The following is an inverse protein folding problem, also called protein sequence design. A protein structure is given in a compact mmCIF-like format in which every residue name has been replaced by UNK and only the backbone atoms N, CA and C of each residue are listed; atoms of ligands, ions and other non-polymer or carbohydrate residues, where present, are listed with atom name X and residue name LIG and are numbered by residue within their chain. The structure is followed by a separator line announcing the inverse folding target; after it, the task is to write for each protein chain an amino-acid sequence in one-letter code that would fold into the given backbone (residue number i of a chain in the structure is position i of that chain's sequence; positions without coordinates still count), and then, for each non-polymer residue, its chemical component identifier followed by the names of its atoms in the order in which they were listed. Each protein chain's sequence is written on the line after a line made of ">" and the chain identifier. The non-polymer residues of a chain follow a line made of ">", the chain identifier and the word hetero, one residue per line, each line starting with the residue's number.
data_IF_790818538358
#
_entry.id   IF_790818538358
#
_cell.length_a   1.000
_cell.length_b   1.000
_cell.length_c   1.000
_cell.angle_alpha   90.00
_cell.angle_beta   90.00
_cell.angle_gamma   90.00
#
_symmetry.space_group_name_H-M   'P 1'
#
loop_
_entity.id
_entity.type
_entity.pdbx_description
1 polymer ?
#
# COMPACT_ATOMS: atom_id res chain seq x y z
N UNK A 1 -27.61 27.82 0.49
CA UNK A 1 -26.30 27.55 -0.13
C UNK A 1 -25.27 26.37 0.40
N UNK A 2 -25.20 26.31 1.82
CA UNK A 2 -24.13 25.38 1.87
C UNK A 2 -24.61 23.65 1.97
N UNK A 3 -26.43 23.59 2.08
CA UNK A 3 -27.31 22.46 1.62
C UNK A 3 -27.01 21.68 0.35
N UNK A 4 -26.80 22.92 -0.75
CA UNK A 4 -26.59 22.00 -2.00
C UNK A 4 -25.05 21.91 -2.13
N UNK A 5 -24.14 22.41 -1.68
CA UNK A 5 -22.97 21.65 -1.58
C UNK A 5 -22.32 20.77 -0.75
N UNK A 6 -23.36 20.24 0.12
CA UNK A 6 -23.37 18.97 0.41
C UNK A 6 -23.63 17.96 -0.18
N UNK A 7 -24.74 17.70 -1.08
CA UNK A 7 -25.59 17.27 -1.68
C UNK A 7 -24.36 17.01 -3.23
N UNK A 8 -23.35 17.57 -3.48
CA UNK A 8 -22.57 17.24 -4.67
C UNK A 8 -21.35 16.82 -4.13
N UNK A 9 -20.98 16.15 -2.65
CA UNK A 9 -19.69 16.62 -2.07
C UNK A 9 -19.24 15.21 -2.73
N UNK A 10 -19.99 13.82 -2.79
CA UNK A 10 -19.63 12.54 -3.71
C UNK A 10 -19.12 12.74 -5.43
N UNK A 11 -19.98 13.90 -5.66
CA UNK A 11 -19.65 13.96 -7.12
C UNK A 11 -18.26 14.35 -7.74
N UNK A 12 -17.52 15.08 -7.08
CA UNK A 12 -16.13 15.72 -6.79
C UNK A 12 -15.73 14.64 -5.45
N UNK A 13 -14.27 14.07 -6.09
CA UNK A 13 -13.17 13.16 -5.83
C UNK A 13 -12.49 13.74 -4.25
N UNK A 14 -12.11 15.45 -4.73
CA UNK A 14 -11.36 16.25 -4.03
C UNK A 14 -12.47 16.27 -2.82
N UNK A 15 -13.62 16.63 -2.94
CA UNK A 15 -14.27 17.14 -1.91
C UNK A 15 -14.37 15.85 -0.98
N UNK A 16 -15.36 14.74 -1.54
CA UNK A 16 -15.21 13.82 -0.71
C UNK A 16 -14.17 12.80 -0.20
N UNK A 17 -12.74 12.80 -0.55
CA UNK A 17 -11.92 12.85 0.13
C UNK A 17 -11.45 13.98 1.33
N UNK A 18 -11.63 14.91 1.30
CA UNK A 18 -11.31 16.10 2.50
C UNK A 18 -12.15 15.80 3.40
N UNK A 19 -13.47 15.49 2.87
CA UNK A 19 -14.57 15.33 4.61
C UNK A 19 -14.51 13.55 4.52
N UNK A 20 -14.24 12.47 3.86
CA UNK A 20 -13.13 11.63 4.74
C UNK A 20 -12.44 12.03 5.16
N UNK A 21 -11.27 12.11 5.33
CA UNK A 21 -10.36 12.01 5.74
C UNK A 21 -10.01 13.32 6.85
N UNK A 22 -11.15 14.44 6.99
CA UNK A 22 -11.49 15.25 7.51
C UNK A 22 -12.34 14.26 8.91
N UNK A 23 -12.99 13.37 8.39
CA UNK A 23 -13.97 12.37 9.73
C UNK A 23 -13.07 11.24 9.86
N UNK A 24 -12.31 11.25 9.15
CA UNK A 24 -11.17 10.04 9.80
C UNK A 24 -10.35 10.77 10.97
N UNK A 25 -10.03 11.81 10.80
CA UNK A 25 -9.29 12.84 12.14
C UNK A 25 -9.98 12.82 13.23
N UNK A 26 -11.50 13.47 13.23
CA UNK A 26 -12.44 13.87 14.06
C UNK A 26 -12.22 11.83 14.67
N UNK A 27 -12.55 11.16 14.12
CA UNK A 27 -12.47 9.66 14.55
C UNK A 27 -11.48 9.04 15.39
N UNK A 28 -10.12 9.95 14.68
CA UNK A 28 -8.46 9.67 15.39
C UNK A 28 -8.73 9.77 16.44
N UNK A 29 -9.32 11.30 17.02
CA UNK A 29 -9.44 12.39 18.34
C UNK A 29 -10.47 11.35 19.13
N UNK A 30 -11.19 10.74 18.66
CA UNK A 30 -12.54 9.75 19.54
C UNK A 30 -11.60 8.48 19.94
N UNK A 31 -10.72 7.76 18.51
CA UNK A 31 -10.04 6.80 18.67
C UNK A 31 -8.74 7.07 19.28
N UNK A 32 -8.56 7.57 20.53
CA UNK A 32 -7.55 6.95 21.66
C UNK A 32 -7.47 5.90 21.45
N UNK A 33 -7.35 4.97 21.05
CA UNK A 33 -7.21 3.49 20.70
C UNK A 33 -5.71 2.97 21.88
N UNK A 34 -6.37 2.28 22.67
CA UNK A 34 -5.07 1.35 23.27
C UNK A 34 -3.68 1.43 22.50
N UNK A 35 -2.57 1.84 22.99
CA UNK A 35 -1.33 2.16 22.45
C UNK A 35 -0.79 0.93 21.79
N UNK A 36 -1.68 -0.55 23.17
CA UNK A 36 -1.14 -1.72 22.83
C UNK A 36 -2.08 -2.54 21.53
N UNK A 37 -3.00 -1.76 20.75
CA UNK A 37 -3.53 -2.16 19.75
C UNK A 37 -3.31 -1.38 18.64
N UNK A 38 -2.16 -0.64 18.58
CA UNK A 38 -1.84 0.81 17.61
C UNK A 38 -0.76 -0.63 17.30
N UNK A 39 0.46 -0.75 18.28
CA UNK A 39 1.50 -1.55 18.38
C UNK A 39 0.97 -2.78 17.49
N UNK A 40 0.59 -3.83 18.11
CA UNK A 40 -0.43 -4.92 17.53
C UNK A 40 -0.52 -4.79 16.01
N UNK A 41 -1.80 -3.38 15.53
CA UNK A 41 -1.73 -3.25 14.27
C UNK A 41 -0.84 -3.16 13.15
N UNK A 42 0.32 -2.58 13.90
CA UNK A 42 1.43 -2.03 13.16
C UNK A 42 2.43 -3.53 12.49
N UNK A 43 2.52 -4.81 13.97
CA UNK A 43 3.06 -5.66 13.70
C UNK A 43 2.40 -6.33 12.54
N UNK A 44 0.96 -6.88 12.79
CA UNK A 44 0.49 -7.31 11.74
C UNK A 44 0.26 -7.02 10.56
N UNK A 45 0.42 -5.83 10.53
CA UNK A 45 0.64 -5.08 9.16
C UNK A 45 2.15 -5.40 8.34
N UNK A 46 2.76 -5.29 9.43
CA UNK A 46 4.59 -5.26 8.82
C UNK A 46 4.68 -6.35 8.44
N UNK A 47 4.10 -7.58 9.29
CA UNK A 47 3.83 -9.28 8.62
C UNK A 47 3.53 -9.27 7.61
N UNK A 48 1.95 -8.92 7.40
CA UNK A 48 1.10 -9.12 5.90
C UNK A 48 2.06 -8.82 5.50
N UNK A 49 2.76 -7.84 4.98
CA UNK A 49 3.59 -6.86 3.98
C UNK A 49 4.33 -7.73 3.22
N UNK A 50 5.37 -8.09 4.90
CA UNK A 50 6.56 -9.43 4.72
C UNK A 50 5.81 -10.30 3.99
N UNK A 51 5.15 -10.85 4.71
CA UNK A 51 4.42 -12.19 4.02
C UNK A 51 4.11 -12.24 2.36
N UNK A 52 3.78 -10.98 2.02
CA UNK A 52 3.09 -10.88 0.20
C UNK A 52 4.29 -10.53 -0.48
N UNK A 53 5.76 -9.40 0.16
CA UNK A 53 6.88 -9.18 -0.92
C UNK A 53 7.22 -10.83 -0.34
N UNK A 54 7.34 -11.56 0.28
CA UNK A 54 8.39 -12.88 0.51
C UNK A 54 7.79 -14.08 -0.29
N UNK A 55 6.18 -13.90 -0.33
CA UNK A 55 5.46 -14.24 -1.55
C UNK A 55 6.12 -13.92 -2.93
N UNK A 56 6.10 -13.09 -3.30
CA UNK A 56 6.73 -12.28 -4.39
C UNK A 56 7.86 -12.68 -5.27
N UNK A 57 8.64 -12.75 -4.32
CA UNK A 57 10.00 -13.12 -4.64
C UNK A 57 10.58 -14.49 -4.81
N UNK A 58 9.79 -15.82 -3.64
CA UNK A 58 10.02 -17.06 -3.54
C UNK A 58 9.08 -17.99 -4.27
N UNK A 59 7.77 -17.35 -4.74
CA UNK A 59 6.98 -18.79 -5.50
C UNK A 59 6.93 -18.15 -6.67
N UNK A 60 6.37 -19.43 -7.57
CA UNK A 60 6.68 -19.47 -8.73
C UNK A 60 5.95 -19.06 -9.33
N UNK A 61 4.96 -18.08 -8.48
CA UNK A 61 3.70 -17.10 -8.78
C UNK A 61 4.11 -16.41 -10.54
N UNK A 62 3.22 -16.26 -11.39
CA UNK A 62 3.38 -15.32 -12.64
C UNK A 62 3.27 -13.95 -11.97
N UNK A 63 3.82 -12.71 -12.17
CA UNK A 63 3.60 -11.50 -11.83
C UNK A 63 3.33 -10.76 -12.76
N UNK A 64 2.20 -10.36 -13.18
CA UNK A 64 2.24 -9.37 -13.97
C UNK A 64 2.23 -7.64 -13.53
N UNK A 65 2.70 -6.80 -14.31
CA UNK A 65 2.81 -5.38 -14.39
C UNK A 65 4.18 -4.79 -14.32
N UNK A 66 4.44 -3.71 -14.31
CA UNK A 66 6.42 -3.10 -14.74
C UNK A 66 7.34 -4.03 -13.83
N UNK A 67 7.01 -3.54 -12.64
CA UNK A 67 7.90 -4.45 -11.31
C UNK A 67 7.75 -5.46 -11.56
N UNK A 68 6.33 -6.45 -11.43
CA UNK A 68 6.36 -7.71 -11.93
C UNK A 68 7.42 -8.35 -12.25
N UNK A 69 7.26 -7.39 -13.65
CA UNK A 69 8.18 -8.49 -14.62
C UNK A 69 9.71 -8.62 -14.29
N UNK A 70 9.98 -6.84 -13.61
CA UNK A 70 11.44 -7.32 -13.29
C UNK A 70 11.79 -8.04 -12.54
N UNK A 71 10.69 -8.46 -11.14
CA UNK A 71 10.73 -9.37 -10.08
C UNK A 71 10.76 -10.52 -11.01
N UNK A 72 9.97 -11.02 -12.05
CA UNK A 72 10.38 -12.53 -12.90
C UNK A 72 11.66 -12.33 -13.27
N UNK A 73 12.39 -12.04 -14.14
CA UNK A 73 13.97 -11.46 -14.85
C UNK A 73 14.82 -11.63 -13.33
N UNK A 74 14.24 -11.15 -12.17
CA UNK A 74 15.45 -11.72 -10.87
C UNK A 74 15.23 -11.75 -10.13
N UNK A 75 14.37 -12.98 -10.00
CA UNK A 75 14.17 -14.82 -9.33
C UNK A 75 15.44 -15.34 -9.67
N UNK A 76 15.94 -15.37 -10.70
CA UNK A 76 17.35 -16.47 -10.96
C UNK A 76 18.92 -15.60 -9.92
N UNK A 77 18.54 -14.32 -9.66
CA UNK A 77 20.00 -13.74 -8.53
C UNK A 77 19.10 -12.61 -7.62
N UNK A 78 18.31 -13.56 -6.91
CA UNK A 78 17.93 -12.77 -5.61
C UNK A 78 18.49 -11.80 -4.81
N UNK A 79 18.39 -10.63 -5.10
CA UNK A 79 19.22 -9.25 -4.53
C UNK A 79 18.86 -9.54 -2.66
N UNK A 80 20.51 -9.23 -1.90
CA UNK A 80 20.42 -10.05 -0.94
C UNK A 80 19.04 -9.44 0.71
N UNK A 81 18.62 -8.13 -0.20
CA UNK A 81 17.54 -7.20 0.77
C UNK A 81 15.92 -8.54 0.10
N UNK A 82 15.95 -9.51 -0.24
CA UNK A 82 15.25 -10.35 -0.30
C UNK A 82 15.10 -11.85 -0.08
N UNK A 83 16.42 -11.78 0.15
CA UNK A 83 16.82 -12.99 0.79
C UNK A 83 16.18 -14.15 1.67
N UNK A 84 15.84 -13.75 2.84
CA UNK A 84 15.05 -14.68 3.68
C UNK A 84 13.43 -13.10 4.35
N UNK A 85 12.72 -13.85 4.93
CA UNK A 85 11.65 -13.26 5.51
C UNK A 85 11.86 -12.35 6.51
N UNK A 86 12.67 -12.83 7.77
CA UNK A 86 13.68 -11.67 8.48
C UNK A 86 14.12 -10.51 7.85
N UNK A 87 14.61 -10.77 6.92
CA UNK A 87 15.47 -9.24 6.59
C UNK A 87 14.56 -8.48 5.58
N UNK A 88 13.58 -9.10 5.26
CA UNK A 88 12.74 -8.47 4.26
C UNK A 88 11.74 -8.03 6.14
N UNK A 89 11.18 -8.42 6.88
CA UNK A 89 11.13 -8.16 7.80
C UNK A 89 11.33 -6.65 8.49
N UNK A 90 12.35 -6.85 8.75
CA UNK A 90 13.48 -5.45 9.45
C UNK A 90 13.62 -4.27 8.16
N UNK A 91 13.76 -4.74 6.94
CA UNK A 91 13.85 -3.61 6.36
C UNK A 91 12.23 -2.83 5.81
N UNK A 92 10.93 -3.55 6.06
CA UNK A 92 9.37 -3.26 6.24
C UNK A 92 9.67 -2.48 7.48
N UNK A 93 10.23 -2.69 8.78
CA UNK A 93 9.85 -2.26 9.85
C UNK A 93 10.57 -0.70 9.93
N UNK A 94 11.73 -0.82 9.32
CA UNK A 94 12.81 0.37 9.15
C UNK A 94 11.90 1.18 8.08
N UNK A 95 10.76 0.74 7.60
CA UNK A 95 10.13 2.15 6.52
C UNK A 95 11.30 1.69 5.48
N UNK A 96 12.09 0.97 5.02
CA UNK A 96 12.67 1.15 3.68
C UNK A 96 12.54 0.05 2.32
N UNK A 97 11.55 -0.79 3.04
CA UNK A 97 10.67 -1.48 2.54
C UNK A 97 9.18 -1.31 2.38
N UNK A 98 8.42 -0.34 1.23
CA UNK A 98 6.93 -0.39 1.60
C UNK A 98 6.31 -0.96 0.52
N UNK A 99 4.75 -1.49 0.27
CA UNK A 99 4.27 -2.44 -0.66
C UNK A 99 2.43 -1.65 -0.44
N UNK A 100 2.20 -0.31 -1.25
CA UNK A 100 0.85 -0.37 -1.00
C UNK A 100 0.03 -1.08 -1.85
N UNK A 101 -1.19 -1.61 -1.20
CA UNK A 101 -1.93 -2.20 -1.92
C UNK A 101 -3.27 -1.32 -2.19
N UNK A 102 -3.21 -1.68 -4.04
CA UNK A 102 -4.56 -0.83 -4.66
C UNK A 102 -5.98 -2.00 -4.70
N UNK A 103 -7.26 -1.26 -5.30
CA UNK A 103 -7.66 -2.47 -5.56
C UNK A 103 -7.43 -3.75 -6.77
N UNK A 104 -6.70 -3.64 -7.25
CA UNK A 104 -6.40 -4.44 -8.41
C UNK A 104 -4.91 -4.65 -8.64
N UNK A 105 -4.14 -3.65 -7.86
CA UNK A 105 -2.52 -4.23 -7.92
C UNK A 105 -1.47 -3.70 -6.58
N UNK A 106 -0.52 -4.08 -6.61
CA UNK A 106 0.31 -3.43 -5.43
C UNK A 106 1.27 -2.24 -6.04
N UNK A 107 1.85 -1.41 -5.20
CA UNK A 107 2.65 -0.32 -5.61
C UNK A 107 4.07 -0.57 -4.56
N UNK A 108 5.14 -0.49 -5.16
CA UNK A 108 6.44 -0.68 -4.38
C UNK A 108 6.85 0.56 -4.21
N UNK A 109 6.11 2.14 -5.00
CA UNK A 109 6.88 3.77 -4.79
C UNK A 109 6.22 3.75 -3.50
N UNK A 110 7.05 4.05 -2.49
CA UNK A 110 6.65 4.06 -0.82
C UNK A 110 6.84 5.54 -0.53
N UNK A 111 8.21 6.30 -1.42
CA UNK A 111 8.62 7.70 -1.14
C UNK A 111 7.38 8.41 -2.19
N UNK A 112 7.22 8.13 -3.13
CA UNK A 112 6.46 8.77 -4.36
C UNK A 112 5.17 9.01 -3.77
N UNK A 113 4.39 7.68 -3.55
CA UNK A 113 3.56 7.42 -3.35
C UNK A 113 2.88 7.72 -2.00
N UNK A 114 2.37 8.42 -1.31
CA UNK A 114 1.18 8.18 0.09
C UNK A 114 -0.12 7.80 -0.23
N UNK A 115 0.16 6.47 -0.08
CA UNK A 115 -1.58 6.09 0.26
C UNK A 115 -2.27 5.59 1.55
N UNK A 116 -2.24 6.64 2.43
CA UNK A 116 -2.76 6.39 3.49
C UNK A 116 -3.98 7.44 3.37
N UNK A 117 -4.67 7.81 2.41
CA UNK A 117 -5.78 8.15 2.00
C UNK A 117 -7.15 7.38 2.11
N UNK A 118 -8.38 7.50 1.64
CA UNK A 118 -9.35 6.39 1.89
C UNK A 118 -9.72 6.67 0.52
N UNK A 119 -9.66 7.43 -0.33
CA UNK A 119 -9.11 7.27 -1.54
C UNK A 119 -8.28 7.06 -2.25
N UNK A 120 -7.75 5.93 -2.57
CA UNK A 120 -6.18 5.52 -3.05
C UNK A 120 -6.03 5.57 -4.69
N UNK A 121 -6.97 5.87 -5.49
CA UNK A 121 -6.59 5.65 -6.86
C UNK A 121 -5.78 6.80 -7.36
N UNK A 122 -6.58 7.57 -7.17
CA UNK A 122 -6.52 9.10 -8.21
C UNK A 122 -5.23 10.06 -7.53
N UNK A 123 -4.16 10.07 -6.40
CA UNK A 123 -3.21 10.58 -6.06
C UNK A 123 -2.11 9.42 -5.74
N UNK A 124 -1.79 8.55 -6.55
CA UNK A 124 -0.78 8.06 -7.43
C UNK A 124 -0.07 8.48 -8.45
N UNK A 125 0.83 10.03 -8.40
CA UNK A 125 1.10 10.56 -9.64
C UNK A 125 1.95 9.20 -10.93
N UNK A 126 2.81 8.19 -10.26
CA UNK A 126 3.08 7.27 -10.86
C UNK A 126 3.09 5.92 -10.35
N UNK A 127 2.44 5.25 -10.52
CA UNK A 127 1.95 3.41 -10.33
C UNK A 127 2.57 2.72 -11.86
N UNK A 128 2.45 3.91 -12.46
CA UNK A 128 2.67 3.20 -14.33
C UNK A 128 4.58 2.70 -14.59
N UNK A 129 5.35 4.02 -14.04
CA UNK A 129 6.18 4.10 -14.56
C UNK A 129 7.73 3.16 -13.99
N UNK A 130 7.16 1.99 -13.42
CA UNK A 130 7.89 0.70 -12.94
C UNK A 130 7.94 0.36 -11.25
N UNK A 131 6.47 0.61 -10.97
CA UNK A 131 6.25 0.06 -9.43
C UNK A 131 5.09 -0.73 -9.61
N UNK A 132 4.56 -1.01 -10.55
CA UNK A 132 3.58 -1.52 -10.39
C UNK A 132 3.72 -3.36 -10.25
N UNK A 133 3.50 -4.20 -9.35
CA UNK A 133 3.23 -5.21 -9.10
C UNK A 133 1.47 -5.76 -9.15
N UNK A 134 1.33 -6.90 -10.02
CA UNK A 134 0.12 -7.36 -10.54
C UNK A 134 0.26 -9.19 -10.04
N UNK A 135 -0.27 -10.10 -9.12
CA UNK A 135 -0.47 -10.94 -8.80
C UNK A 135 -1.26 -12.18 -10.13
N UNK A 136 -1.18 -12.97 -10.13
CA UNK A 136 -2.10 -13.72 -10.89
C UNK A 136 -3.41 -13.60 -11.00
N UNK A 137 -3.92 -14.04 -9.38
CA UNK A 137 -4.87 -13.58 -9.03
C UNK A 137 -6.18 -12.41 -9.31
N UNK A 138 -5.25 -11.53 -9.59
CA UNK A 138 -5.62 -10.12 -10.10
C UNK A 138 -5.47 -9.33 -11.56
N UNK A 139 -4.72 -10.64 -12.27
CA UNK A 139 -4.48 -10.55 -13.64
C UNK A 139 -5.74 -10.44 -14.63
#
# INVERSE_FOLDING_TARGET
>A
LVALKQQFKHLYLSMTEWYTNGGKLASLRDLTVDEKIQQALDGINAEMTTNKIFKQWHSDETLSGSHGRAIMKMRGDVPTIYSSWDVIYKAVREGKLTLHGSLHSYCKSGYDCDMDGVITPQFCVDCNSGSSIIDEQQA
#
